data_IF_612141240238
#
_entry.id   IF_612141240238
#
_cell.length_a   1.000
_cell.length_b   1.000
_cell.length_c   1.000
_cell.angle_alpha   90.00
_cell.angle_beta   90.00
_cell.angle_gamma   90.00
#
_symmetry.space_group_name_H-M   'P 1'
#
loop_
_entity.id
_entity.type
_entity.pdbx_description
1 polymer ?
#
# COMPACT_ATOMS: atom_id res chain seq x y z
N UNK A 1 24.48 -10.53 -46.51
CA UNK A 1 24.26 -9.43 -45.56
C UNK A 1 23.18 -9.72 -44.38
N UNK A 2 23.96 -9.56 -42.90
CA UNK A 2 23.70 -10.09 -42.03
C UNK A 2 22.72 -9.44 -40.92
N UNK A 3 21.64 -10.41 -40.37
CA UNK A 3 21.53 -10.10 -38.89
C UNK A 3 20.48 -9.41 -38.73
N UNK A 4 19.62 -9.44 -37.38
CA UNK A 4 18.20 -9.03 -37.59
C UNK A 4 17.56 -8.73 -36.03
N UNK A 5 16.41 -8.38 -35.91
CA UNK A 5 16.25 -8.32 -34.50
C UNK A 5 14.55 -9.39 -34.19
N UNK A 6 15.21 -10.04 -33.21
CA UNK A 6 14.46 -11.04 -32.21
C UNK A 6 13.40 -10.22 -31.66
N UNK A 7 12.69 -10.89 -30.84
CA UNK A 7 11.99 -11.15 -29.45
C UNK A 7 10.33 -9.94 -29.47
N UNK A 8 9.38 -10.89 -29.17
CA UNK A 8 9.41 -11.89 -28.02
C UNK A 8 8.36 -11.50 -27.31
N UNK A 9 7.11 -12.17 -27.94
CA UNK A 9 6.24 -12.69 -26.08
C UNK A 9 5.79 -11.85 -25.68
N UNK A 10 4.00 -11.62 -25.75
CA UNK A 10 3.18 -11.19 -25.04
C UNK A 10 2.17 -12.31 -24.67
N UNK A 11 2.33 -13.12 -23.87
CA UNK A 11 1.34 -13.97 -22.96
C UNK A 11 0.19 -13.56 -22.69
N UNK A 12 -0.62 -13.69 -23.28
CA UNK A 12 -2.25 -12.97 -22.91
C UNK A 12 -3.19 -14.36 -23.26
N UNK A 13 -2.96 -15.46 -22.22
CA UNK A 13 -4.25 -16.44 -21.71
C UNK A 13 -4.71 -16.47 -20.73
N UNK A 14 -5.64 -15.68 -21.07
CA UNK A 14 -7.01 -15.16 -19.71
C UNK A 14 -7.79 -16.73 -19.90
N UNK A 15 -7.22 -17.28 -19.05
CA UNK A 15 -8.71 -19.09 -19.10
C UNK A 15 -9.64 -18.15 -18.16
N UNK A 16 -10.59 -18.16 -18.96
CA UNK A 16 -12.22 -18.44 -18.28
C UNK A 16 -12.44 -18.93 -17.02
N UNK A 17 -12.40 -18.96 -16.14
CA UNK A 17 -13.54 -19.75 -15.20
C UNK A 17 -13.60 -18.83 -13.87
N UNK A 18 -14.63 -18.58 -13.62
CA UNK A 18 -15.20 -17.89 -12.12
C UNK A 18 -15.62 -16.92 -11.87
N UNK A 19 -16.90 -16.60 -11.88
CA UNK A 19 -17.63 -15.23 -11.32
C UNK A 19 -17.24 -14.74 -10.13
N UNK A 20 -16.82 -13.80 -10.25
CA UNK A 20 -16.60 -12.67 -9.30
C UNK A 20 -16.73 -11.42 -9.83
N UNK A 21 -17.35 -10.36 -8.71
CA UNK A 21 -17.71 -9.17 -9.82
C UNK A 21 -16.35 -8.59 -10.34
N UNK A 22 -16.17 -7.42 -11.57
CA UNK A 22 -15.21 -6.86 -11.82
C UNK A 22 -14.85 -6.03 -11.37
N UNK A 23 -13.56 -6.27 -10.64
CA UNK A 23 -13.09 -4.97 -9.76
C UNK A 23 -12.66 -3.92 -10.99
N UNK A 24 -12.80 -2.78 -11.07
CA UNK A 24 -12.70 -1.81 -11.65
C UNK A 24 -11.44 -2.24 -12.83
N UNK A 25 -11.35 -2.27 -14.12
CA UNK A 25 -10.56 -2.86 -15.26
C UNK A 25 -9.51 -1.62 -15.11
N UNK A 26 -8.20 -1.89 -14.37
CA UNK A 26 -7.22 -0.77 -14.07
C UNK A 26 -7.27 -0.88 -15.48
N UNK A 27 -7.39 -0.09 -16.35
CA UNK A 27 -6.64 0.24 -17.66
C UNK A 27 -5.51 0.23 -17.31
N UNK A 28 -4.52 -0.67 -18.03
CA UNK A 28 -3.11 -0.50 -17.90
C UNK A 28 -2.38 0.96 -18.67
N UNK A 29 -2.21 1.39 -17.55
CA UNK A 29 -1.72 2.91 -18.15
C UNK A 29 -0.58 2.65 -19.19
N UNK A 30 -0.20 3.26 -20.15
CA UNK A 30 0.72 2.96 -21.36
C UNK A 30 1.82 3.68 -20.25
N UNK A 31 2.80 3.12 -20.78
CA UNK A 31 4.54 3.55 -20.08
C UNK A 31 4.64 4.80 -20.54
N UNK A 32 5.38 5.75 -19.45
CA UNK A 32 5.33 6.84 -19.80
C UNK A 32 7.23 6.90 -19.02
N UNK A 33 7.76 7.53 -20.37
CA UNK A 33 9.12 8.17 -19.48
C UNK A 33 9.04 9.49 -18.57
N UNK A 34 9.62 9.25 -17.58
CA UNK A 34 9.99 10.19 -16.35
C UNK A 34 11.33 11.25 -16.22
N UNK A 35 11.89 11.64 -16.15
CA UNK A 35 12.80 12.63 -15.99
C UNK A 35 13.09 12.35 -14.34
N UNK A 36 14.68 11.78 -14.54
CA UNK A 36 15.00 11.81 -12.86
C UNK A 36 16.07 13.15 -13.08
N UNK A 37 16.23 13.38 -11.46
CA UNK A 37 16.68 14.65 -11.31
C UNK A 37 17.83 14.44 -9.62
N UNK A 38 18.00 15.56 -9.56
CA UNK A 38 18.81 15.43 -7.60
C UNK A 38 18.08 15.99 -7.34
N UNK A 39 17.62 15.83 -5.63
CA UNK A 39 17.08 16.10 -5.05
C UNK A 39 18.45 16.33 -3.58
N UNK A 40 19.58 17.09 -3.35
CA UNK A 40 20.91 17.31 -2.54
C UNK A 40 21.65 16.06 -2.86
N UNK A 41 21.46 15.01 -2.00
CA UNK A 41 22.30 13.65 -2.00
C UNK A 41 21.65 12.79 -2.95
N UNK A 42 19.94 12.88 -2.90
CA UNK A 42 19.21 11.88 -3.35
C UNK A 42 18.79 12.12 -5.13
N UNK A 43 18.38 11.13 -5.51
CA UNK A 43 17.52 10.96 -7.15
C UNK A 43 16.38 10.99 -6.53
N UNK A 44 15.53 11.56 -7.87
CA UNK A 44 14.40 11.77 -7.66
C UNK A 44 14.04 12.13 -9.10
N UNK A 45 12.83 11.34 -9.06
CA UNK A 45 11.62 10.91 -10.37
C UNK A 45 10.44 11.72 -10.02
N UNK A 46 9.92 12.81 -11.34
CA UNK A 46 8.82 13.20 -11.04
C UNK A 46 7.88 12.13 -11.90
N UNK A 47 7.04 12.35 -11.28
CA UNK A 47 5.98 11.58 -10.98
C UNK A 47 4.85 12.08 -11.75
N UNK A 48 4.46 11.98 -13.63
CA UNK A 48 3.30 12.46 -14.04
C UNK A 48 1.84 12.07 -12.96
N UNK A 49 1.16 12.95 -13.55
CA UNK A 49 -0.17 13.30 -12.97
C UNK A 49 -1.00 11.92 -12.66
N UNK A 50 -0.90 11.54 -14.42
CA UNK A 50 -1.99 9.67 -14.35
C UNK A 50 -1.16 8.83 -13.73
N UNK A 51 0.01 8.85 -12.96
CA UNK A 51 0.70 8.03 -11.86
C UNK A 51 0.48 8.39 -10.62
N UNK A 52 -0.03 9.72 -10.07
CA UNK A 52 -0.24 9.61 -8.92
C UNK A 52 -0.57 8.87 -7.96
N UNK A 53 0.83 8.52 -7.05
CA UNK A 53 -0.25 7.19 -5.62
C UNK A 53 -0.83 8.60 -4.57
N UNK A 54 -1.80 7.58 -3.76
CA UNK A 54 -2.43 8.48 -3.04
C UNK A 54 -1.46 8.50 -1.66
N UNK A 55 -1.62 9.44 -0.70
CA UNK A 55 -0.71 9.93 0.11
C UNK A 55 0.25 10.59 0.20
N UNK A 56 0.93 10.99 1.00
CA UNK A 56 2.36 11.33 0.90
C UNK A 56 3.74 10.61 0.65
N UNK A 57 3.19 9.38 1.83
CA UNK A 57 4.10 8.44 2.11
C UNK A 57 4.77 7.45 0.75
N UNK A 58 5.54 6.90 0.23
CA UNK A 58 5.87 5.48 -0.39
C UNK A 58 6.58 4.16 -0.12
N UNK A 59 6.74 2.96 0.00
CA UNK A 59 7.27 1.81 -0.03
C UNK A 59 8.12 1.78 -1.06
N UNK A 60 9.39 1.78 -1.39
CA UNK A 60 10.23 1.32 -2.16
C UNK A 60 11.03 0.26 -2.04
N UNK A 61 11.01 -0.69 -3.18
CA UNK A 61 11.58 -2.02 -3.05
C UNK A 61 12.30 -1.99 -4.69
N UNK A 62 12.87 -3.31 -4.45
CA UNK A 62 14.09 -3.58 -6.20
C UNK A 62 13.40 -4.78 -6.71
N UNK A 63 13.50 -4.95 -7.68
CA UNK A 63 12.93 -6.46 -7.71
C UNK A 63 14.09 -6.56 -9.33
N UNK A 64 14.91 -7.19 -9.46
CA UNK A 64 15.68 -7.06 -10.11
C UNK A 64 16.30 -5.73 -10.95
N UNK A 65 16.05 -5.40 -11.82
CA UNK A 65 16.44 -4.10 -12.85
C UNK A 65 15.21 -3.27 -12.18
N UNK A 66 14.15 -3.63 -11.59
CA UNK A 66 13.08 -2.61 -11.37
C UNK A 66 12.94 -1.95 -9.88
N UNK A 67 12.47 -0.92 -9.65
CA UNK A 67 12.30 -0.27 -8.49
C UNK A 67 10.29 0.03 -8.75
N UNK A 68 10.03 -0.66 -8.13
CA UNK A 68 8.71 -1.06 -6.88
C UNK A 68 8.01 0.10 -6.32
N UNK A 69 7.35 0.93 -6.34
CA UNK A 69 6.85 1.82 -6.06
C UNK A 69 5.84 1.96 -5.67
N UNK A 70 5.64 1.67 -3.86
CA UNK A 70 3.48 1.42 -3.36
C UNK A 70 3.21 2.49 -2.34
N UNK A 71 1.79 2.69 -2.27
CA UNK A 71 1.79 3.86 -1.16
C UNK A 71 1.51 3.19 -0.15
N UNK A 72 2.06 3.87 0.86
CA UNK A 72 1.94 3.78 1.93
C UNK A 72 0.56 4.57 2.67
N UNK A 73 -0.44 3.28 2.80
CA UNK A 73 -1.92 3.45 3.34
C UNK A 73 -1.91 2.93 4.53
N UNK A 74 -2.23 4.22 5.33
CA UNK A 74 -2.76 4.52 6.81
C UNK A 74 -3.62 5.12 7.00
N UNK A 75 -4.53 4.45 7.82
CA UNK A 75 -5.48 5.87 8.51
C UNK A 75 -5.35 6.83 8.38
N UNK A 76 -6.01 7.55 8.14
CA UNK A 76 -5.86 9.06 8.05
C UNK A 76 -6.97 9.69 9.28
N UNK A 77 -7.82 9.04 9.64
CA UNK A 77 -8.68 9.17 10.83
C UNK A 77 -8.69 8.23 11.87
N UNK A 78 -9.65 8.28 12.95
CA UNK A 78 -10.05 7.30 13.62
C UNK A 78 -10.73 6.43 13.08
N UNK A 79 -11.93 7.23 12.08
CA UNK A 79 -12.44 5.90 11.73
C UNK A 79 -11.93 5.12 10.95
N UNK A 80 -11.25 5.25 9.76
CA UNK A 80 -10.09 4.67 9.41
C UNK A 80 -9.68 3.87 9.94
N UNK A 81 -8.88 4.25 11.07
CA UNK A 81 -8.10 3.18 12.13
C UNK A 81 -8.88 1.86 12.53
N UNK A 82 -10.13 2.59 13.23
CA UNK A 82 -11.34 1.35 13.60
C UNK A 82 -11.67 0.79 12.61
N UNK A 83 -12.12 0.55 11.35
CA UNK A 83 -11.96 0.12 10.06
C UNK A 83 -11.14 -0.74 9.73
N UNK A 84 -10.01 -0.84 9.94
CA UNK A 84 -8.91 -1.16 9.72
C UNK A 84 -8.45 -2.48 10.89
N UNK A 85 -8.81 -1.54 11.96
CA UNK A 85 -8.44 -2.74 13.28
C UNK A 85 -9.63 -4.13 13.43
N UNK A 86 -11.04 -3.21 12.91
CA UNK A 86 -12.21 -5.05 12.61
C UNK A 86 -12.25 -5.44 11.94
N UNK A 87 -11.05 -5.22 10.73
CA UNK A 87 -10.38 -6.11 9.97
C UNK A 87 -9.75 -7.70 10.64
N UNK A 88 -9.05 -6.80 11.67
CA UNK A 88 -8.16 -8.29 12.22
C UNK A 88 -8.81 -9.07 12.81
N UNK A 89 -8.17 -10.15 13.10
CA UNK A 89 -8.38 -10.99 13.96
C UNK A 89 -9.14 -10.59 15.34
N UNK A 90 -10.23 -11.51 16.31
CA UNK A 90 -10.06 -11.34 18.19
C UNK A 90 -8.54 -11.34 18.10
N UNK A 91 -8.94 -11.01 19.63
CA UNK A 91 -7.73 -11.12 20.55
C UNK A 91 -8.18 -12.52 21.05
N UNK A 92 -6.42 -13.47 21.24
CA UNK A 92 -6.42 -14.52 21.66
C UNK A 92 -6.73 -14.03 23.58
N UNK A 93 -6.42 -15.29 24.00
CA UNK A 93 -6.61 -15.65 25.45
C UNK A 93 -5.69 -14.78 26.03
N UNK A 94 -4.31 -14.90 25.32
CA UNK A 94 -3.54 -14.25 26.12
C UNK A 94 -3.05 -13.03 25.97
N UNK A 95 -4.22 -12.24 25.59
CA UNK A 95 -4.88 -10.58 25.38
C UNK A 95 -5.61 -10.30 26.32
N UNK A 96 -6.04 -11.06 26.82
CA UNK A 96 -7.39 -10.87 27.99
C UNK A 96 -6.42 -10.09 29.07
N UNK A 97 -7.02 -8.90 29.08
CA UNK A 97 -6.82 -7.69 30.17
C UNK A 97 -7.18 -8.99 30.86
N UNK A 98 -6.56 -8.48 32.77
CA UNK A 98 -7.04 -9.26 33.88
C UNK A 98 -8.32 -7.90 34.55
N UNK A 99 -9.29 -8.43 34.73
CA UNK A 99 -10.27 -7.70 35.77
C UNK A 99 -10.10 -6.83 36.83
N UNK A 100 -9.78 -5.70 36.38
CA UNK A 100 -9.61 -4.88 37.23
C UNK A 100 -11.02 -4.29 38.07
N UNK A 101 -10.71 -3.99 39.69
CA UNK A 101 -11.80 -4.20 40.14
C UNK A 101 -12.05 -2.37 39.91
N UNK A 102 -13.39 -1.84 39.86
CA UNK A 102 -14.27 -0.64 39.88
C UNK A 102 -14.06 -0.34 41.40
N UNK A 103 -12.86 -0.01 41.15
CA UNK A 103 -12.88 0.72 43.21
C UNK A 103 -13.20 2.33 42.97
N UNK A 104 -14.07 1.86 43.89
CA UNK A 104 -14.57 4.07 44.46
C UNK A 104 -13.19 4.87 44.31
N UNK A 105 -13.42 6.32 44.07
CA UNK A 105 -12.21 7.27 44.52
C UNK A 105 -11.78 6.90 46.17
N UNK A 106 -10.88 7.18 46.63
CA UNK A 106 -10.34 7.37 47.73
C UNK A 106 -10.69 8.83 47.77
N UNK A 107 -11.12 9.25 49.52
CA UNK A 107 -11.87 10.35 49.62
C UNK A 107 -10.17 11.12 49.45
N UNK A 108 -9.59 11.95 48.89
CA UNK A 108 -8.29 12.59 49.20
C UNK A 108 -8.73 14.13 50.20
N UNK A 109 -8.42 14.58 51.12
CA UNK A 109 -7.99 15.71 51.87
C UNK A 109 -7.72 16.95 50.87
N UNK A 110 -8.34 17.21 50.51
CA UNK A 110 -7.88 18.17 49.17
C UNK A 110 -8.04 20.19 49.85
N UNK A 111 -7.72 20.23 50.68
CA UNK A 111 -7.91 21.75 51.16
C UNK A 111 -6.91 21.73 52.82
#
# INVERSE_FOLDING_TARGET
>A
MAHPLRSGIYNMAYTLENHAMPAPLLTPSRPKEAKLFRNNRSQAVRIPVEFELPGDRVMIHREGSKLIVEPVTRPTNIVELLAEWRKEAPLGPEDQLLAIPDMPARPEDIF
#
